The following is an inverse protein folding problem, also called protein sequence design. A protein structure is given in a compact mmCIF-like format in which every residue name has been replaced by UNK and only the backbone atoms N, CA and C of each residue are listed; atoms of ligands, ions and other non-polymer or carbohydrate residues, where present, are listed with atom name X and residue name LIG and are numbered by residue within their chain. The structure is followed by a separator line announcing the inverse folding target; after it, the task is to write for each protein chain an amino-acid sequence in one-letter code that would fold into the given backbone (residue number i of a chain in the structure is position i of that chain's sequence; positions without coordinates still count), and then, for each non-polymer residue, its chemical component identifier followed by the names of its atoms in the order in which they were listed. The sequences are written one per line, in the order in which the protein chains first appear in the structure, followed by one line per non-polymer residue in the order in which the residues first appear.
data_IF_502000381894
#
_entry.id   IF_502000381894
#
_cell.length_a   1.000
_cell.length_b   1.000
_cell.length_c   1.000
_cell.angle_alpha   90.00
_cell.angle_beta   90.00
_cell.angle_gamma   90.00
#
_symmetry.space_group_name_H-M   'P 1'
#
loop_
_entity.id
_entity.type
_entity.pdbx_description
1 polymer ?
#
# COMPACT_ATOMS: atom_id res chain seq x y z
N UNK A 1 -30.14 -2.42 -2.68
CA UNK A 1 -29.07 -2.53 -2.07
C UNK A 1 -28.56 -3.55 -1.39
N UNK A 2 -27.44 -4.30 -1.82
CA UNK A 2 -26.91 -5.14 -1.43
C UNK A 2 -25.22 -5.22 -0.50
N UNK A 3 -25.32 -3.89 -0.58
CA UNK A 3 -23.77 -3.19 0.25
C UNK A 3 -24.37 -2.54 1.25
N UNK A 4 -23.06 -3.21 2.55
CA UNK A 4 -23.65 -2.50 3.75
C UNK A 4 -22.00 -1.50 3.15
N UNK A 5 -22.71 0.10 3.34
CA UNK A 5 -21.97 1.32 2.81
C UNK A 5 -22.92 2.89 3.23
N UNK A 6 -21.64 3.47 3.99
CA UNK A 6 -22.81 4.69 3.92
C UNK A 6 -22.86 5.85 2.49
N UNK A 7 -22.05 6.91 2.92
CA UNK A 7 -21.62 7.26 1.42
C UNK A 7 -20.39 6.14 0.58
N UNK A 8 -20.82 5.85 -0.55
CA UNK A 8 -19.37 5.18 -1.45
C UNK A 8 -17.90 5.96 -1.18
N UNK A 9 -18.11 7.17 -1.54
CA UNK A 9 -16.79 8.11 -1.41
C UNK A 9 -16.16 7.94 -0.34
N UNK A 10 -16.82 7.46 0.96
CA UNK A 10 -16.20 7.36 2.56
C UNK A 10 -15.96 6.25 3.01
N UNK A 11 -16.34 4.80 1.99
CA UNK A 11 -15.77 3.94 2.29
C UNK A 11 -14.64 3.26 2.89
N UNK A 12 -13.59 3.61 1.84
CA UNK A 12 -11.65 3.33 2.17
C UNK A 12 -11.44 4.04 3.61
N UNK A 13 -11.85 5.26 3.68
CA UNK A 13 -11.56 5.74 4.97
C UNK A 13 -12.47 5.34 5.85
N UNK A 14 -13.87 5.18 6.16
CA UNK A 14 -14.19 4.43 6.88
C UNK A 14 -14.03 2.98 7.13
N UNK A 15 -13.37 2.30 6.33
CA UNK A 15 -13.09 0.86 6.42
C UNK A 15 -11.48 0.86 7.35
N UNK A 16 -10.77 2.01 7.13
CA UNK A 16 -9.32 2.08 7.84
C UNK A 16 -9.73 2.71 9.13
N UNK A 17 -10.51 3.44 9.27
CA UNK A 17 -10.90 3.69 10.59
C UNK A 17 -11.19 2.70 11.85
N UNK A 18 -12.12 2.23 10.97
CA UNK A 18 -12.74 0.18 11.73
C UNK A 18 -11.68 -0.39 12.16
N UNK A 19 -10.50 -0.47 10.68
CA UNK A 19 -9.43 -1.41 11.45
C UNK A 19 -8.69 -0.80 12.19
N UNK A 20 -8.46 0.41 12.14
CA UNK A 20 -7.44 0.77 13.42
C UNK A 20 -7.91 0.75 14.98
N UNK A 21 -9.37 0.88 14.95
CA UNK A 21 -10.35 1.01 16.30
C UNK A 21 -10.47 -0.75 16.55
N UNK A 22 -10.03 -1.39 15.57
CA UNK A 22 -10.39 -2.89 15.85
C UNK A 22 -9.27 -3.29 16.85
N UNK A 23 -8.22 -2.54 16.39
CA UNK A 23 -6.16 -2.71 16.67
C UNK A 23 -5.84 -1.67 17.23
N UNK A 24 -6.15 -0.99 18.16
CA UNK A 24 -5.59 0.10 18.55
C UNK A 24 -4.18 0.54 19.06
N UNK A 25 -3.41 -0.92 19.70
CA UNK A 25 -2.38 -1.48 19.86
C UNK A 25 -1.55 -1.38 19.26
N UNK A 26 -1.92 -2.05 18.08
CA UNK A 26 -1.25 -2.79 16.97
C UNK A 26 -0.97 -1.39 15.43
N UNK A 27 -2.37 -1.01 15.12
CA UNK A 27 -2.17 -0.45 14.32
C UNK A 27 -3.27 1.57 14.41
N UNK A 28 -2.53 1.90 13.58
CA UNK A 28 -2.65 3.45 13.39
C UNK A 28 -2.90 3.50 11.99
N UNK A 29 -4.37 4.52 11.93
CA UNK A 29 -4.91 5.00 10.51
C UNK A 29 -4.20 6.49 10.22
N UNK A 30 -3.80 6.66 9.39
CA UNK A 30 -3.32 8.61 9.03
C UNK A 30 -4.23 8.58 7.87
N UNK A 31 -5.27 9.03 7.98
CA UNK A 31 -6.36 9.86 7.39
C UNK A 31 -5.77 10.69 6.29
N UNK A 32 -4.95 11.83 6.40
CA UNK A 32 -4.74 12.57 5.31
C UNK A 32 -3.85 11.91 3.93
N UNK A 33 -3.50 10.18 3.95
CA UNK A 33 -2.87 9.83 2.55
C UNK A 33 -3.30 8.42 3.01
N UNK A 34 -4.47 7.81 3.55
CA UNK A 34 -5.52 6.97 3.89
C UNK A 34 -4.59 5.62 3.99
N UNK A 35 -3.72 5.74 4.46
CA UNK A 35 -2.72 4.88 5.53
C UNK A 35 -2.75 4.13 6.39
N UNK A 36 -2.69 2.67 6.31
CA UNK A 36 -2.38 1.95 7.43
C UNK A 36 -1.07 1.91 7.62
N UNK A 37 -0.61 1.82 9.42
CA UNK A 37 0.79 1.59 9.07
C UNK A 37 0.78 0.62 11.02
N UNK A 38 1.57 0.32 11.43
CA UNK A 38 2.10 -0.59 12.44
C UNK A 38 2.04 0.63 13.23
N UNK A 39 1.75 0.50 14.54
CA UNK A 39 1.73 1.69 16.01
C UNK A 39 3.11 1.58 16.34
N UNK A 40 4.15 0.27 15.80
CA UNK A 40 5.30 0.86 16.23
C UNK A 40 6.49 0.84 15.05
N UNK A 41 5.86 1.47 14.08
CA UNK A 41 6.55 1.44 13.04
C UNK A 41 7.06 3.40 13.04
N UNK A 42 8.08 3.92 12.61
CA UNK A 42 9.28 2.99 11.93
C UNK A 42 10.35 2.58 13.22
N UNK A 43 11.00 1.26 12.66
CA UNK A 43 12.08 0.54 13.35
C UNK A 43 12.98 0.37 12.96
N UNK A 44 14.38 1.24 13.78
CA UNK A 44 15.80 1.31 12.87
C UNK A 44 16.27 -0.24 12.84
N UNK A 45 16.34 -0.76 13.29
CA UNK A 45 16.82 -2.29 13.11
C UNK A 45 16.37 -3.09 11.96
N UNK A 46 15.65 -2.57 11.26
CA UNK A 46 14.75 -3.74 10.07
C UNK A 46 14.72 -2.41 8.40
N UNK A 47 14.71 -3.01 7.09
CA UNK A 47 13.73 -2.62 6.71
C UNK A 47 12.53 -2.53 6.56
N UNK A 48 12.07 -1.34 5.90
CA UNK A 48 10.23 -1.08 6.55
C UNK A 48 9.49 -1.63 5.17
N UNK A 49 8.31 -2.53 4.99
CA UNK A 49 8.21 -2.88 3.84
C UNK A 49 6.80 -1.97 3.81
N UNK A 50 6.68 -1.81 2.44
CA UNK A 50 5.10 -1.15 2.33
C UNK A 50 4.52 -1.62 1.36
N UNK A 51 3.46 -2.17 1.35
CA UNK A 51 2.68 -2.21 0.17
C UNK A 51 1.63 -1.61 -0.52
N UNK A 52 1.26 -1.43 -1.44
CA UNK A 52 -0.71 -0.17 -2.24
C UNK A 52 -0.78 -0.85 -3.08
N UNK A 53 -2.32 -0.75 -3.19
CA UNK A 53 -2.31 -1.13 -4.69
C UNK A 53 -4.49 -0.09 -4.37
N UNK A 54 -4.83 0.09 -5.07
CA UNK A 54 -6.68 0.38 -4.91
C UNK A 54 -7.04 -0.55 -3.61
N UNK A 55 -8.18 -0.21 -3.44
CA UNK A 55 -8.80 -1.13 -2.64
C UNK A 55 -10.20 -1.66 -3.49
N UNK A 56 -10.57 -2.70 -2.74
CA UNK A 56 -11.88 -3.89 -3.11
C UNK A 56 -10.71 -4.78 -3.18
N UNK A 57 -9.84 -5.27 -2.87
CA UNK A 57 -9.01 -6.47 -2.77
C UNK A 57 -8.66 -6.72 -1.06
N UNK A 58 -9.50 -6.12 -0.22
CA UNK A 58 -9.48 -6.87 1.16
C UNK A 58 -9.68 -7.97 1.33
N UNK A 59 -8.74 -9.03 2.12
CA UNK A 59 -8.08 -8.52 3.15
C UNK A 59 -6.47 -7.59 2.38
N UNK A 60 -6.03 -7.61 1.42
CA UNK A 60 -5.02 -7.30 0.64
C UNK A 60 -5.34 -5.66 0.58
N UNK A 61 -4.45 -4.86 0.75
CA UNK A 61 -3.15 -4.98 1.67
C UNK A 61 -3.36 -4.53 3.01
N UNK A 62 -4.24 -4.21 3.35
CA UNK A 62 -4.47 -3.34 4.55
C UNK A 62 -4.78 -4.22 6.01
N UNK A 63 -4.84 -5.71 5.82
CA UNK A 63 -4.82 -6.20 6.58
C UNK A 63 -4.05 -7.60 7.24
N UNK A 64 -2.74 -7.32 5.79
CA UNK A 64 -1.56 -7.76 6.48
C UNK A 64 -0.25 -7.07 7.37
N UNK A 65 -0.63 -5.69 7.00
CA UNK A 65 0.28 -5.01 7.76
C UNK A 65 0.60 -5.20 9.48
N UNK A 66 1.26 -5.87 9.94
CA UNK A 66 1.49 -6.37 11.40
C UNK A 66 2.98 -7.06 11.61
N UNK A 67 3.19 -7.15 12.69
CA UNK A 67 4.73 -8.00 12.96
C UNK A 67 5.02 -9.08 11.89
N UNK A 68 5.61 -9.34 11.11
CA UNK A 68 6.06 -10.29 10.50
C UNK A 68 5.98 -9.93 8.84
N UNK A 69 5.34 -8.96 8.83
CA UNK A 69 4.56 -8.95 7.42
C UNK A 69 4.83 -7.73 6.96
N UNK A 70 3.73 -7.01 6.90
CA UNK A 70 3.95 -5.02 6.20
C UNK A 70 4.00 -4.31 7.30
N UNK A 71 5.32 -2.88 7.56
CA UNK A 71 5.05 -1.76 8.64
C UNK A 71 3.98 -0.84 8.29
N UNK A 72 3.27 -1.32 6.75
CA UNK A 72 2.33 -0.46 6.22
C UNK A 72 1.46 -0.69 5.24
N UNK A 73 0.56 -0.13 4.55
CA UNK A 73 0.05 -0.54 3.43
C UNK A 73 -1.06 1.03 3.34
N UNK A 74 -0.74 1.15 1.74
CA UNK A 74 -1.07 2.79 1.67
C UNK A 74 -1.92 2.25 0.30
N UNK A 75 -3.53 2.03 0.69
CA UNK A 75 -4.27 2.22 -0.33
C UNK A 75 -5.07 3.23 -1.40
N UNK A 76 -5.06 3.21 -2.50
CA UNK A 76 -5.97 3.99 -3.49
C UNK A 76 -7.42 3.70 -2.93
N UNK A 77 -8.15 4.89 -3.67
CA UNK A 77 -9.60 4.05 -4.43
C UNK A 77 -9.78 3.06 -4.78
N UNK A 78 -11.46 2.49 -4.70
CA UNK A 78 -11.95 1.28 -4.94
C UNK A 78 -11.49 0.88 -6.19
N UNK A 79 -10.62 0.40 -6.77
CA UNK A 79 -10.02 0.37 -8.04
C UNK A 79 -8.93 0.73 -8.56
N UNK A 80 -8.37 1.57 -7.97
CA UNK A 80 -7.59 2.81 -8.50
C UNK A 80 -6.39 2.91 -7.47
N UNK A 81 -5.18 3.07 -8.41
CA UNK A 81 -4.07 3.18 -7.66
C UNK A 81 -4.08 4.76 -6.87
N UNK A 82 -3.18 4.41 -5.63
CA UNK A 82 -3.02 5.51 -4.70
C UNK A 82 -2.17 6.59 -5.46
N UNK A 83 -2.66 8.02 -4.67
CA UNK A 83 -1.94 9.13 -5.03
C UNK A 83 -0.58 8.93 -4.91
N UNK A 84 0.62 9.43 -5.95
CA UNK A 84 1.90 9.02 -5.68
C UNK A 84 2.26 9.86 -4.47
N UNK A 85 2.04 11.37 -3.94
CA UNK A 85 2.53 12.13 -2.77
C UNK A 85 2.31 11.16 -1.86
N UNK A 86 1.03 10.25 -1.31
CA UNK A 86 0.77 9.47 -0.16
C UNK A 86 1.09 8.42 -0.08
N UNK A 87 2.01 8.14 -1.22
CA UNK A 87 2.99 6.81 -1.53
C UNK A 87 4.07 7.44 -0.76
N UNK A 88 4.64 8.65 -1.02
CA UNK A 88 5.51 9.27 -0.35
C UNK A 88 5.68 9.69 0.72
N UNK A 89 4.82 10.40 1.17
CA UNK A 89 4.31 10.53 2.73
C UNK A 89 4.50 9.04 3.31
N UNK A 90 3.66 7.80 2.71
CA UNK A 90 3.95 6.83 3.80
C UNK A 90 5.28 6.69 3.49
N UNK A 91 6.25 6.40 2.75
CA UNK A 91 7.57 6.32 2.46
C UNK A 91 8.28 6.90 3.96
N UNK A 92 8.37 8.02 4.00
CA UNK A 92 8.69 9.37 4.85
C UNK A 92 8.01 8.73 6.46
N UNK A 93 6.99 8.46 6.30
CA UNK A 93 6.42 8.41 8.40
C UNK A 93 7.28 6.54 8.38
N UNK A 94 7.38 5.61 7.31
CA UNK A 94 8.12 4.76 8.00
C UNK A 94 9.34 4.57 7.69
N UNK A 95 9.97 5.56 7.23
CA UNK A 95 11.86 5.12 6.82
C UNK A 95 12.49 4.84 7.86
N UNK A 96 13.49 4.09 7.61
CA UNK A 96 14.28 3.53 8.79
C UNK A 96 15.57 3.84 7.94
N UNK A 97 17.14 3.49 9.31
CA UNK A 97 18.31 3.95 8.51
C UNK A 97 18.45 2.59 7.72
N UNK A 98 17.90 1.26 7.89
CA UNK A 98 17.85 0.19 6.57
C UNK A 98 17.25 0.03 5.17
N UNK A 99 16.29 1.71 5.19
CA UNK A 99 15.52 1.76 4.06
C UNK A 99 14.25 1.58 3.98
N UNK A 100 13.34 1.29 2.59
CA UNK A 100 11.94 1.42 2.41
C UNK A 100 12.18 0.27 1.60
N UNK A 101 11.62 -0.83 1.41
CA UNK A 101 10.84 -1.79 0.22
C UNK A 101 9.27 -1.51 0.21
N UNK A 102 9.26 -1.13 -1.31
CA UNK A 102 7.86 -1.15 -1.15
C UNK A 102 7.45 -2.26 -2.55
N UNK A 103 6.68 -3.03 -2.19
CA UNK A 103 5.74 -4.11 -3.03
C UNK A 103 4.57 -3.44 -3.78
N UNK A 104 5.00 -3.80 -4.98
CA UNK A 104 4.00 -3.29 -6.24
C UNK A 104 3.13 -4.58 -6.81
N UNK A 105 2.06 -4.29 -7.33
CA UNK A 105 1.12 -5.34 -7.78
C UNK A 105 1.32 -4.73 -9.54
N UNK A 106 1.84 -5.63 -10.35
CA UNK A 106 1.90 -4.66 -11.58
C UNK A 106 0.90 -4.64 -12.70
N UNK A 107 0.65 -3.54 -12.25
CA UNK A 107 -0.58 -2.44 -13.22
C UNK A 107 0.36 -0.86 -13.47
N UNK A 108 -0.20 -0.54 -14.22
CA UNK A 108 0.38 0.63 -14.89
C UNK A 108 -0.02 2.04 -13.85
N UNK A 109 -1.23 1.89 -13.19
CA UNK A 109 -1.37 3.33 -12.26
C UNK A 109 -0.71 2.91 -11.12
N UNK A 110 -0.75 1.66 -10.78
CA UNK A 110 0.30 1.27 -8.93
C UNK A 110 1.85 1.59 -9.52
N UNK A 111 2.46 1.14 -10.73
CA UNK A 111 3.42 1.37 -11.18
C UNK A 111 3.84 2.73 -11.24
N UNK A 112 3.18 3.64 -11.98
CA UNK A 112 3.57 5.29 -11.71
C UNK A 112 3.49 6.03 -10.86
N UNK A 113 2.76 5.40 -9.83
CA UNK A 113 2.42 6.33 -8.34
C UNK A 113 3.67 5.85 -7.42
N UNK A 114 4.17 4.59 -7.54
CA UNK A 114 5.10 3.83 -6.83
C UNK A 114 6.57 4.16 -7.47
N UNK A 115 7.23 4.44 -8.78
CA UNK A 115 7.88 5.06 -9.53
C UNK A 115 8.18 6.37 -8.74
N UNK A 116 6.99 7.05 -8.97
CA UNK A 116 7.03 8.77 -8.55
C UNK A 116 7.73 8.99 -6.93
N UNK A 117 7.03 7.76 -6.23
CA UNK A 117 7.09 7.93 -4.96
C UNK A 117 8.74 7.56 -4.67
N UNK A 118 9.03 6.90 -5.21
CA UNK A 118 10.78 6.13 -5.22
C UNK A 118 11.39 7.47 -5.51
N UNK A 119 11.22 8.14 -6.61
CA UNK A 119 12.41 8.90 -7.04
C UNK A 119 12.27 10.12 -6.18
N UNK A 120 10.98 10.51 -5.77
CA UNK A 120 11.03 11.51 -4.50
C UNK A 120 11.53 10.97 -3.74
N UNK A 121 11.42 9.93 -2.97
CA UNK A 121 12.12 9.39 -1.73
C UNK A 121 13.50 9.98 -1.98
N UNK A 122 14.26 8.61 -2.93
CA UNK A 122 16.13 9.34 -3.12
C UNK A 122 16.55 10.43 -3.69
N UNK A 123 15.61 11.75 -3.89
CA UNK A 123 15.82 12.84 -4.15
C UNK A 123 15.85 13.84 -2.48
N UNK A 124 15.13 13.19 -1.91
CA UNK A 124 15.41 13.63 -0.45
C UNK A 124 16.06 12.78 0.74
N UNK A 125 16.98 11.74 0.00
CA UNK A 125 17.81 11.01 0.71
C UNK A 125 17.36 9.83 1.28
N UNK A 126 16.00 9.41 1.23
CA UNK A 126 15.98 8.15 1.69
C UNK A 126 16.14 7.04 0.78
N UNK A 127 16.69 6.00 1.25
CA UNK A 127 16.87 4.53 0.79
C UNK A 127 15.68 3.74 0.29
N UNK A 128 15.42 3.98 -0.69
CA UNK A 128 13.96 2.97 -0.98
C UNK A 128 13.87 2.20 -2.38
N UNK A 129 13.44 1.14 -2.67
CA UNK A 129 13.49 0.19 -4.12
C UNK A 129 11.86 -0.34 -3.75
N UNK A 130 12.13 -0.35 -5.52
CA UNK A 130 10.49 -1.12 -5.40
C UNK A 130 10.83 -2.67 -6.09
N UNK A 131 10.03 -3.22 -5.76
CA UNK A 131 9.78 -4.90 -6.28
C UNK A 131 8.41 -4.84 -6.52
N UNK A 132 8.08 -5.14 -8.02
CA UNK A 132 6.93 -5.51 -8.86
C UNK A 132 6.51 -6.65 -8.70
N UNK A 133 5.49 -7.01 -8.50
CA UNK A 133 5.05 -8.22 -8.70
C UNK A 133 4.05 -8.69 -10.15
N UNK A 134 4.77 -9.56 -10.64
CA UNK A 134 3.64 -9.77 -11.99
C UNK A 134 3.46 -11.50 -12.38
N UNK A 135 3.45 -12.35 -11.27
CA UNK A 135 2.65 -13.54 -11.04
C UNK A 135 1.89 -14.03 -11.41
N UNK A 136 0.75 -13.36 -12.27
CA UNK A 136 -0.63 -13.77 -13.30
C UNK A 136 0.05 -14.60 -15.17
N UNK A 137 0.07 -15.88 -14.37
CA UNK A 137 0.18 -16.15 -15.83
C UNK A 137 -0.87 -16.11 -16.87
N UNK A 138 -2.18 -16.05 -16.78
CA UNK A 138 -2.93 -15.74 -17.71
C UNK A 138 -3.14 -15.38 -18.70
N UNK A 139 -2.37 -13.82 -19.07
CA UNK A 139 -2.41 -13.12 -19.91
C UNK A 139 -0.92 -12.13 -19.45
N UNK A 140 -0.56 -11.93 -20.94
CA UNK A 140 0.94 -11.24 -20.85
C UNK A 140 0.62 -9.73 -21.20
N UNK A 141 -0.40 -9.03 -22.03
CA UNK A 141 -0.91 -7.96 -21.89
C UNK A 141 -2.18 -7.67 -21.49
N UNK A 142 -2.47 -6.63 -20.81
CA UNK A 142 -4.33 -6.46 -20.58
C UNK A 142 -4.29 -4.80 -20.81
N UNK A 143 -5.46 -4.43 -20.86
CA UNK A 143 -6.01 -3.45 -20.40
C UNK A 143 -5.21 -1.73 -19.73
N UNK A 144 -5.03 -2.86 -18.75
CA UNK A 144 -4.53 -2.20 -17.63
C UNK A 144 -3.11 -2.32 -17.22
N UNK A 145 -1.73 -2.67 -18.22
CA UNK A 145 -0.77 -3.70 -17.82
C UNK A 145 0.02 -3.89 -19.20
N UNK A 146 1.06 -3.32 -18.64
CA UNK A 146 2.54 -3.77 -19.59
C UNK A 146 3.16 -4.81 -19.43
N UNK A 147 2.65 -5.89 -19.68
CA UNK A 147 3.63 -7.54 -19.21
C UNK A 147 2.70 -8.07 -18.11
N UNK A 148 2.72 -9.10 -17.09
CA UNK A 148 2.12 -10.18 -16.33
C UNK A 148 1.41 -8.76 -15.10
N UNK A 149 0.50 -9.45 -15.02
CA UNK A 149 -0.29 -8.59 -13.86
C UNK A 149 0.38 -8.94 -12.49
N UNK A 150 -0.32 -8.39 -11.71
CA UNK A 150 0.17 -8.98 -9.90
C UNK A 150 -1.38 -9.31 -9.42
N UNK A 151 -1.32 -10.68 -9.56
CA UNK A 151 -2.66 -11.13 -8.76
C UNK A 151 -2.46 -11.21 -7.08
N UNK A 152 -3.52 -10.53 -6.47
CA UNK A 152 -3.75 -10.07 -4.67
C UNK A 152 -3.03 -11.52 -3.73
N UNK A 153 -3.00 -12.34 -4.82
CA UNK A 153 -2.80 -13.90 -4.07
C UNK A 153 -1.31 -13.46 -3.34
N UNK A 154 -0.25 -12.60 -3.77
CA UNK A 154 0.94 -12.38 -3.02
C UNK A 154 0.65 -12.30 -1.52
N UNK A 155 -0.69 -11.99 -0.80
CA UNK A 155 -0.66 -11.95 0.65
C UNK A 155 -2.35 -13.05 0.78
N UNK A 156 -2.47 -14.02 0.40
CA UNK A 156 -3.27 -14.98 0.64
C UNK A 156 -2.47 -16.01 1.35
#
# INVERSE_FOLDING_TARGET
MKKFVNDPKDYVAEMLEGLSLANPDTLKYVPEYNLIMRADAPRENKVSIVQGSGSGHEPAHVMTVGKGMLDAACPGDVFAAPPADFVYETVKLVASPKGVLLLVNNYTGDRMAFEMAEELSQADGVTVRTLFIDDDVAVQDSTYTVGRRGWPATSS
#
